data_IF_621850235897
#
_entry.id   IF_621850235897
#
_cell.length_a   1.000
_cell.length_b   1.000
_cell.length_c   1.000
_cell.angle_alpha   90.00
_cell.angle_beta   90.00
_cell.angle_gamma   90.00
#
_symmetry.space_group_name_H-M   'P 1'
#
loop_
_entity.id
_entity.type
_entity.pdbx_description
1 polymer ?
#
# COMPACT_ATOMS: atom_id res chain seq x y z
N UNK A 1 -1.10 -20.54 -22.03
CA UNK A 1 -1.62 -20.16 -21.02
C UNK A 1 -0.73 -20.54 -19.36
N UNK A 2 0.44 -21.03 -19.99
CA UNK A 2 1.69 -22.06 -18.44
C UNK A 2 2.54 -20.21 -18.44
N UNK A 3 2.91 -19.93 -19.37
CA UNK A 3 3.94 -18.51 -19.96
C UNK A 3 3.16 -17.43 -18.82
N UNK A 4 1.52 -17.18 -18.75
CA UNK A 4 1.14 -15.98 -18.25
C UNK A 4 0.67 -17.02 -16.55
N UNK A 5 0.88 -17.55 -16.22
CA UNK A 5 0.99 -18.13 -15.12
C UNK A 5 2.37 -17.83 -14.35
N UNK A 6 2.94 -18.44 -15.17
CA UNK A 6 4.66 -18.60 -15.07
C UNK A 6 5.00 -16.90 -14.52
N UNK A 7 4.90 -15.84 -15.34
CA UNK A 7 4.85 -14.90 -15.09
C UNK A 7 4.18 -13.65 -14.30
N UNK A 8 2.82 -14.37 -13.37
CA UNK A 8 2.41 -13.90 -12.64
C UNK A 8 3.22 -14.49 -11.15
N UNK A 9 3.80 -15.68 -11.27
CA UNK A 9 4.18 -16.32 -10.00
C UNK A 9 5.78 -15.48 -9.62
N UNK A 10 6.50 -15.85 -11.02
CA UNK A 10 8.14 -15.20 -10.63
C UNK A 10 8.48 -13.69 -11.02
N UNK A 11 7.40 -13.19 -11.81
CA UNK A 11 8.24 -11.56 -12.51
C UNK A 11 7.44 -10.57 -11.44
N UNK A 12 6.43 -11.10 -10.69
CA UNK A 12 5.98 -9.31 -9.48
C UNK A 12 6.44 -10.18 -7.83
N UNK A 13 6.84 -11.33 -8.03
CA UNK A 13 7.42 -11.88 -6.48
C UNK A 13 8.46 -11.73 -6.48
N UNK A 14 9.21 -13.26 -7.06
CA UNK A 14 11.17 -13.38 -6.80
C UNK A 14 11.30 -12.28 -7.24
N UNK A 15 11.50 -11.90 -8.74
CA UNK A 15 12.40 -10.77 -9.55
C UNK A 15 12.71 -9.56 -8.31
N UNK A 16 11.41 -9.20 -7.81
CA UNK A 16 11.68 -7.73 -6.99
C UNK A 16 12.01 -7.94 -5.19
N UNK A 17 12.62 -9.63 -4.86
CA UNK A 17 13.12 -9.69 -3.74
C UNK A 17 14.76 -8.98 -3.44
N UNK A 18 15.52 -8.63 -4.54
CA UNK A 18 16.80 -7.82 -4.11
C UNK A 18 16.61 -6.99 -3.84
N UNK A 19 15.35 -5.89 -4.45
CA UNK A 19 14.90 -5.01 -4.04
C UNK A 19 14.84 -4.41 -2.97
N UNK A 20 13.30 -5.33 -2.45
CA UNK A 20 13.24 -5.58 -1.12
C UNK A 20 14.05 -5.25 0.17
N UNK A 21 15.07 -6.25 -0.58
CA UNK A 21 16.01 -6.44 0.58
C UNK A 21 16.58 -4.91 0.95
N UNK A 22 17.01 -4.45 -0.45
CA UNK A 22 18.29 -3.33 -0.28
C UNK A 22 17.51 -2.16 0.43
N UNK A 23 15.96 -1.61 0.61
CA UNK A 23 15.67 -0.63 0.82
C UNK A 23 15.05 -1.07 2.27
N UNK A 24 14.89 -2.59 2.77
CA UNK A 24 15.07 -3.13 3.78
C UNK A 24 16.19 -2.94 4.56
N UNK A 25 17.55 -3.57 4.24
CA UNK A 25 18.39 -3.14 5.16
C UNK A 25 19.22 -1.43 5.01
N UNK A 26 18.51 -0.58 3.71
CA UNK A 26 18.95 0.79 4.06
C UNK A 26 18.23 1.12 5.12
N UNK A 27 16.61 1.09 5.54
CA UNK A 27 15.86 1.38 6.51
C UNK A 27 16.39 1.23 7.61
N UNK A 28 16.72 0.28 7.77
CA UNK A 28 17.08 -0.78 9.35
C UNK A 28 17.96 0.29 10.62
N UNK A 29 19.24 0.71 9.56
CA UNK A 29 20.36 1.59 11.27
C UNK A 29 19.48 2.79 11.05
N UNK A 30 18.12 3.32 10.49
CA UNK A 30 17.93 4.57 10.61
C UNK A 30 17.10 4.99 11.68
N UNK A 31 17.74 5.07 13.27
CA UNK A 31 17.20 5.34 14.00
C UNK A 31 16.84 6.94 14.11
N UNK A 32 15.88 7.92 14.63
CA UNK A 32 15.67 9.05 15.31
C UNK A 32 15.48 9.97 13.97
N UNK A 33 14.14 9.62 13.40
CA UNK A 33 13.95 9.92 11.79
C UNK A 33 13.97 11.70 12.51
N UNK A 34 14.29 12.73 11.75
CA UNK A 34 13.24 13.92 11.73
C UNK A 34 12.14 14.09 11.44
N UNK A 35 10.90 14.77 11.96
CA UNK A 35 9.89 15.16 11.98
C UNK A 35 9.55 14.67 10.80
N UNK A 36 9.79 15.32 9.74
CA UNK A 36 9.38 15.50 8.29
C UNK A 36 9.54 14.39 7.55
N UNK A 37 10.52 13.47 7.50
CA UNK A 37 10.67 12.28 7.24
C UNK A 37 9.88 11.18 7.70
N UNK A 38 9.09 11.23 8.76
CA UNK A 38 8.19 10.31 8.94
C UNK A 38 6.99 9.58 8.43
N UNK A 39 6.28 10.46 7.27
CA UNK A 39 5.47 9.99 6.82
C UNK A 39 5.96 9.38 4.99
N UNK A 40 7.57 9.65 4.63
CA UNK A 40 7.74 8.97 3.93
C UNK A 40 8.54 7.79 4.25
N UNK A 41 8.83 7.58 5.94
CA UNK A 41 9.14 5.82 6.26
C UNK A 41 7.63 5.06 6.38
N UNK A 42 6.67 5.90 6.68
CA UNK A 42 5.74 5.10 6.45
C UNK A 42 5.04 4.48 5.45
N UNK A 43 5.64 5.18 4.46
CA UNK A 43 4.66 4.94 3.13
C UNK A 43 5.76 4.07 2.63
N UNK A 44 7.10 3.90 2.91
CA UNK A 44 7.74 3.01 2.43
C UNK A 44 7.45 1.52 2.87
N UNK A 45 7.70 1.26 4.08
CA UNK A 45 7.41 0.42 5.04
C UNK A 45 5.91 -0.30 5.07
N UNK A 46 5.51 0.27 4.79
CA UNK A 46 3.68 -0.12 4.39
C UNK A 46 3.40 -0.68 2.74
N UNK A 47 4.41 0.26 2.09
CA UNK A 47 4.65 0.07 0.68
C UNK A 47 5.14 -1.50 0.32
N UNK A 48 6.34 -1.56 0.99
CA UNK A 48 7.26 -2.86 1.49
C UNK A 48 6.15 -3.84 1.87
N UNK A 49 5.85 -4.20 2.61
CA UNK A 49 5.08 -4.76 3.42
C UNK A 49 3.89 -5.28 2.63
N UNK A 50 3.28 -4.46 1.46
CA UNK A 50 2.08 -5.07 1.19
C UNK A 50 2.38 -6.02 -0.37
N UNK A 51 3.58 -4.88 -0.89
CA UNK A 51 4.09 -5.61 -2.16
C UNK A 51 5.33 -6.58 -2.01
N UNK A 52 5.62 -7.15 -1.23
CA UNK A 52 5.85 -8.85 -0.26
C UNK A 52 4.60 -9.25 -0.27
N UNK A 53 3.89 -9.03 0.76
CA UNK A 53 2.64 -9.77 0.70
C UNK A 53 2.11 -10.70 -0.53
N UNK A 54 1.69 -9.13 -1.40
CA UNK A 54 1.45 -10.05 -2.91
C UNK A 54 2.00 -10.70 -3.49
N UNK A 55 3.84 -10.60 -3.46
CA UNK A 55 4.59 -11.68 -4.52
C UNK A 55 4.35 -13.09 -3.27
N UNK A 56 4.13 -12.96 -2.04
CA UNK A 56 4.15 -14.29 -1.49
C UNK A 56 2.64 -15.07 -1.79
N UNK A 57 1.46 -14.03 -1.75
CA UNK A 57 0.36 -14.56 -2.14
C UNK A 57 0.31 -15.45 -3.59
N UNK A 58 1.19 -14.64 -4.67
CA UNK A 58 1.83 -15.28 -6.18
C UNK A 58 1.78 -16.31 -5.83
N UNK A 59 3.03 -16.78 -5.36
CA UNK A 59 3.23 -18.28 -5.28
C UNK A 59 2.16 -19.51 -5.37
N UNK A 60 1.43 -18.63 -4.37
CA UNK A 60 0.42 -20.09 -4.20
C UNK A 60 -1.09 -19.75 -5.09
N UNK A 61 -0.68 -19.11 -5.75
CA UNK A 61 -1.80 -19.14 -6.99
C UNK A 61 -1.70 -20.55 -7.73
N UNK A 62 -3.18 -20.84 -7.83
CA UNK A 62 -3.66 -22.21 -8.70
C UNK A 62 -4.89 -21.96 -8.94
N UNK A 63 -5.44 -22.35 -9.86
CA UNK A 63 -6.86 -22.07 -10.71
C UNK A 63 -7.39 -20.49 -10.97
N UNK A 64 -8.45 -20.58 -11.05
CA UNK A 64 -8.95 -18.86 -11.59
C UNK A 64 -10.07 -18.77 -10.60
N UNK A 65 -9.21 -18.27 -9.25
CA UNK A 65 -10.08 -18.09 -7.72
C UNK A 65 -9.69 -16.13 -7.48
N UNK A 66 -10.16 -15.84 -6.40
CA UNK A 66 -9.63 -14.61 -5.79
C UNK A 66 -8.28 -14.62 -4.86
N UNK A 67 -7.98 -15.62 -5.22
CA UNK A 67 -6.50 -15.28 -4.86
C UNK A 67 -5.72 -14.66 -5.81
N UNK A 68 -6.22 -14.34 -6.88
CA UNK A 68 -5.52 -13.75 -8.32
C UNK A 68 -5.88 -12.44 -7.90
N UNK A 69 -7.46 -11.70 -7.71
CA UNK A 69 -7.03 -10.51 -6.92
C UNK A 69 -6.41 -10.49 -5.73
N UNK A 70 -6.42 -11.14 -4.89
CA UNK A 70 -5.52 -10.88 -3.48
C UNK A 70 -4.24 -10.63 -3.63
N UNK A 71 -2.92 -10.88 -4.47
CA UNK A 71 -1.91 -11.17 -5.25
C UNK A 71 -1.80 -10.09 -5.65
N UNK A 72 -2.77 -9.07 -7.76
CA UNK A 72 -2.41 -7.72 -7.87
C UNK A 72 -2.69 -6.84 -7.16
N UNK A 73 -3.63 -6.81 -5.90
CA UNK A 73 -4.49 -6.06 -5.03
C UNK A 73 -2.67 -5.76 -4.06
N UNK A 74 -1.93 -6.93 -3.45
CA UNK A 74 -0.69 -6.25 -2.25
C UNK A 74 0.14 -5.77 -3.65
N UNK A 75 0.72 -6.50 -4.71
CA UNK A 75 1.47 -5.65 -5.70
C UNK A 75 1.36 -4.29 -6.23
N UNK A 76 -0.13 -3.87 -6.64
CA UNK A 76 -0.25 -2.62 -7.20
C UNK A 76 -0.69 -1.73 -6.02
N UNK A 77 -1.07 -2.64 -4.91
CA UNK A 77 -1.59 -0.92 -4.17
C UNK A 77 0.10 -0.74 -3.47
N UNK A 78 0.73 -1.48 -2.88
CA UNK A 78 2.33 -1.43 -2.80
C UNK A 78 2.75 -0.12 -3.76
N UNK A 79 2.58 -0.84 -4.80
CA UNK A 79 3.28 0.35 -6.02
C UNK A 79 2.89 1.68 -5.57
N UNK A 80 0.99 1.83 -5.57
CA UNK A 80 0.61 3.07 -5.50
C UNK A 80 0.45 3.78 -4.27
N UNK A 81 1.24 2.98 -3.05
CA UNK A 81 1.59 3.24 -1.66
C UNK A 81 2.98 3.90 -1.73
N UNK A 82 4.35 3.49 -2.47
CA UNK A 82 5.49 3.63 -2.92
C UNK A 82 4.92 5.15 -3.20
N UNK A 83 4.10 5.88 -4.78
CA UNK A 83 3.92 6.51 -5.22
C UNK A 83 3.08 7.81 -4.60
N UNK A 84 2.44 7.37 -3.51
CA UNK A 84 2.29 8.20 -2.83
C UNK A 84 3.32 8.89 -1.59
N UNK A 85 4.07 8.39 -1.12
CA UNK A 85 5.47 8.13 -0.57
C UNK A 85 5.89 9.10 -1.11
N UNK A 86 5.86 9.15 -3.06
CA UNK A 86 6.71 10.06 -3.61
C UNK A 86 6.16 11.58 -3.64
N UNK A 87 4.95 11.30 -3.87
CA UNK A 87 4.38 12.82 -4.07
C UNK A 87 4.76 13.52 -2.39
N UNK A 88 4.60 13.19 -1.12
CA UNK A 88 4.93 13.70 0.26
C UNK A 88 6.42 14.00 -0.14
N UNK A 89 7.20 13.07 -0.83
CA UNK A 89 8.76 13.89 -1.02
C UNK A 89 8.88 14.98 -2.29
N UNK A 90 7.87 15.17 -3.02
CA UNK A 90 7.97 15.82 -4.01
C UNK A 90 7.50 17.78 -4.49
N UNK A 91 6.42 17.07 -3.19
CA UNK A 91 5.28 18.87 -2.56
C UNK A 91 6.44 20.25 -1.84
N UNK A 92 7.85 19.53 -1.51
CA UNK A 92 8.89 20.68 -1.04
C UNK A 92 9.53 21.01 -2.21
N UNK A 93 9.97 20.26 -2.98
CA UNK A 93 10.58 20.17 -4.68
C UNK A 93 9.45 21.05 -5.38
N UNK A 94 8.04 21.05 -5.34
CA UNK A 94 7.41 21.76 -6.48
C UNK A 94 7.46 23.29 -5.43
N UNK A 95 7.60 23.67 -4.50
CA UNK A 95 7.54 24.84 -3.39
C UNK A 95 6.42 25.06 -2.43
N UNK A 96 5.96 23.64 -2.27
CA UNK A 96 4.59 23.34 -1.25
C UNK A 96 5.33 23.25 -0.03
N UNK A 97 4.18 23.42 0.88
CA UNK A 97 4.73 22.81 2.72
C UNK A 97 4.83 21.18 2.79
N UNK A 98 5.85 21.04 3.53
CA UNK A 98 6.09 19.43 3.25
C UNK A 98 5.12 18.59 4.25
N UNK A 99 4.41 17.57 3.94
CA UNK A 99 3.00 16.87 4.81
C UNK A 99 4.06 16.35 5.96
N UNK A 100 3.40 17.34 7.41
CA UNK A 100 3.88 17.30 8.53
C UNK A 100 2.36 16.54 9.60
N UNK A 101 2.71 16.18 10.63
CA UNK A 101 1.70 15.93 11.88
C UNK A 101 1.28 14.44 11.82
N UNK A 102 0.48 13.99 12.40
CA UNK A 102 0.34 12.23 12.80
C UNK A 102 -0.63 12.25 11.95
N UNK A 103 -1.49 12.92 10.84
CA UNK A 103 -2.51 12.36 9.78
C UNK A 103 -1.74 11.89 8.63
N UNK A 104 -0.54 12.97 8.57
CA UNK A 104 0.28 12.15 7.39
C UNK A 104 1.45 10.80 7.36
N UNK A 105 1.95 10.69 8.87
CA UNK A 105 2.06 9.41 9.17
C UNK A 105 1.50 8.59 9.56
N UNK A 106 0.25 8.55 9.82
CA UNK A 106 -1.02 6.97 10.24
C UNK A 106 -1.54 7.19 8.68
N UNK A 107 -1.34 7.70 7.66
CA UNK A 107 -2.67 7.95 6.58
C UNK A 107 -1.63 6.68 5.61
N UNK A 108 -0.93 6.54 5.47
CA UNK A 108 0.08 4.70 4.99
C UNK A 108 -0.40 3.96 5.39
N UNK A 109 -0.03 4.02 6.88
CA UNK A 109 0.01 3.03 7.68
C UNK A 109 -2.03 2.17 8.03
N UNK A 110 -3.32 3.11 7.83
CA UNK A 110 -4.53 3.31 7.69
C UNK A 110 -4.36 2.43 6.16
N UNK A 111 -3.97 2.96 4.72
CA UNK A 111 -3.88 2.52 3.82
C UNK A 111 -3.32 1.07 3.34
N UNK A 112 -1.99 1.10 4.13
CA UNK A 112 -1.29 -0.28 3.91
C UNK A 112 -2.53 -1.74 4.40
N UNK A 113 -3.03 -0.96 5.90
CA UNK A 113 -3.42 -2.31 6.83
C UNK A 113 -4.46 -2.49 6.40
N UNK A 114 -5.36 -1.46 5.83
CA UNK A 114 -6.70 -1.78 5.23
C UNK A 114 -6.22 -2.82 4.26
N UNK A 115 -5.93 -2.49 2.81
CA UNK A 115 -5.62 -3.37 1.96
C UNK A 115 -4.37 -4.90 2.22
N UNK A 116 -4.72 -4.73 3.60
CA UNK A 116 -3.37 -5.90 4.07
C UNK A 116 -4.76 -7.30 4.51
N UNK A 117 -5.58 -6.30 5.03
CA UNK A 117 -6.73 -7.32 5.49
C UNK A 117 -7.70 -7.18 4.07
N UNK A 118 -8.01 -6.87 3.50
CA UNK A 118 -8.48 -6.70 2.17
C UNK A 118 -7.65 -8.36 1.40
N UNK A 119 -6.63 -8.11 1.10
CA UNK A 119 -5.91 -9.48 0.27
C UNK A 119 -5.91 -10.38 1.20
N UNK A 120 -5.57 -10.19 2.77
CA UNK A 120 -5.74 -11.75 3.82
C UNK A 120 -7.39 -12.04 3.44
N UNK A 121 -8.68 -11.39 3.19
CA UNK A 121 -9.81 -11.67 3.11
C UNK A 121 -10.00 -12.44 1.80
N UNK A 122 -9.89 -11.85 1.09
CA UNK A 122 -9.54 -12.37 -0.34
C UNK A 122 -8.70 -13.58 -0.79
N UNK A 123 -7.56 -13.66 -0.04
CA UNK A 123 -6.85 -14.93 0.62
C UNK A 123 -7.06 -16.22 1.12
N UNK A 124 -8.23 -15.74 1.73
CA UNK A 124 -8.57 -16.92 2.89
C UNK A 124 -10.03 -17.10 2.50
N UNK A 125 -10.85 -16.43 1.53
CA UNK A 125 -12.29 -16.78 0.84
C UNK A 125 -11.93 -17.77 -0.40
N UNK A 126 -10.49 -16.82 -1.05
CA UNK A 126 -9.89 -17.88 -2.60
C UNK A 126 -9.60 -19.62 -1.74
N UNK A 127 -9.32 -19.62 -0.78
CA UNK A 127 -8.90 -21.18 -0.09
C UNK A 127 -10.12 -21.64 -0.17
N UNK A 128 -11.39 -21.42 -0.11
CA UNK A 128 -12.27 -21.78 -0.07
C UNK A 128 -13.17 -21.96 -1.58
N UNK A 129 -12.17 -21.62 -2.15
CA UNK A 129 -13.33 -21.48 -3.77
C UNK A 129 -13.59 -20.79 -4.48
N UNK A 130 -14.26 -19.60 -3.28
CA UNK A 130 -14.49 -18.71 -4.03
C UNK A 130 -13.87 -17.61 -5.40
N UNK A 131 -14.93 -17.88 -6.32
CA UNK A 131 -14.53 -17.19 -7.80
C UNK A 131 -14.46 -15.56 -8.23
N UNK A 132 -13.37 -15.42 -9.03
CA UNK A 132 -13.11 -13.65 -9.03
C UNK A 132 -14.42 -13.80 -10.35
N UNK A 133 -14.68 -12.22 -10.39
CA UNK A 133 -15.69 -11.77 -11.42
C UNK A 133 -17.15 -12.81 -11.33
N UNK A 134 -17.61 -12.76 -10.01
CA UNK A 134 -18.95 -13.14 -9.91
C UNK A 134 -19.42 -11.77 -8.44
N UNK A 135 -20.47 -11.59 -8.76
CA UNK A 135 -20.75 -10.63 -7.68
C UNK A 135 -22.52 -10.49 -7.12
N UNK A 136 -23.12 -10.23 -6.42
CA UNK A 136 -24.17 -9.99 -6.01
C UNK A 136 -24.78 -11.65 -5.60
N UNK A 137 -26.34 -11.80 -6.51
CA UNK A 137 -26.70 -12.94 -5.72
C UNK A 137 -25.98 -13.90 -6.84
N UNK A 138 -25.52 -13.75 -7.86
CA UNK A 138 -24.51 -14.90 -8.17
C UNK A 138 -23.34 -15.63 -6.95
N UNK A 139 -22.61 -14.77 -6.92
CA UNK A 139 -21.90 -14.89 -5.79
C UNK A 139 -22.06 -15.51 -4.19
N UNK A 140 -22.75 -16.56 -4.63
CA UNK A 140 -23.66 -17.40 -3.40
C UNK A 140 -22.07 -18.37 -2.20
N UNK A 141 -21.99 -17.43 -1.18
CA UNK A 141 -21.09 -17.62 -0.19
C UNK A 141 -22.15 -18.70 0.63
N UNK A 142 -21.34 -20.07 0.61
CA UNK A 142 -21.88 -21.35 1.11
C UNK A 142 -21.49 -21.93 2.73
N UNK A 143 -20.52 -21.38 3.13
CA UNK A 143 -19.59 -21.12 4.47
C UNK A 143 -19.52 -20.18 5.16
N UNK A 144 -19.16 -20.16 6.40
CA UNK A 144 -19.45 -19.25 7.36
C UNK A 144 -17.87 -18.50 6.95
N UNK A 145 -16.48 -19.52 6.65
CA UNK A 145 -15.80 -19.05 6.20
C UNK A 145 -15.76 -18.36 5.20
N UNK A 146 -16.34 -18.43 4.30
CA UNK A 146 -16.09 -17.64 2.83
C UNK A 146 -16.87 -16.31 3.23
N UNK A 147 -18.19 -16.08 3.98
CA UNK A 147 -18.35 -15.18 4.43
C UNK A 147 -17.41 -14.24 5.31
N UNK A 148 -17.04 -14.68 5.98
CA UNK A 148 -15.77 -14.12 7.22
C UNK A 148 -14.95 -13.56 6.26
N UNK A 149 -14.17 -14.02 5.09
CA UNK A 149 -13.36 -13.65 4.53
C UNK A 149 -13.80 -12.76 3.63
N UNK A 150 -14.52 -12.40 2.92
CA UNK A 150 -15.80 -11.68 2.13
C UNK A 150 -15.63 -10.34 3.40
N UNK A 151 -16.51 -10.68 4.27
CA UNK A 151 -16.51 -9.71 5.08
C UNK A 151 -14.87 -8.53 5.90
N UNK A 152 -14.37 -9.57 5.64
CA UNK A 152 -12.26 -8.99 5.75
C UNK A 152 -12.18 -8.38 4.99
N UNK A 153 -12.59 -8.78 3.49
CA UNK A 153 -12.16 -8.04 2.50
C UNK A 153 -12.97 -6.87 2.45
N UNK A 154 -14.05 -7.20 2.80
CA UNK A 154 -14.94 -5.25 2.50
C UNK A 154 -14.62 -4.29 3.70
N UNK A 155 -14.37 -4.91 4.91
CA UNK A 155 -13.42 -3.85 6.14
C UNK A 155 -12.26 -3.19 5.52
N UNK A 156 -11.26 -4.87 5.01
CA UNK A 156 -10.06 -3.93 4.66
C UNK A 156 -10.52 -2.51 3.65
N UNK A 157 -11.06 -3.21 2.62
CA UNK A 157 -11.35 -2.04 1.52
C UNK A 157 -11.58 -0.44 2.14
N UNK A 158 -12.48 -0.79 2.79
CA UNK A 158 -13.32 0.75 3.71
C UNK A 158 -12.16 1.12 4.50
N UNK A 159 -11.45 0.52 5.25
CA UNK A 159 -10.29 0.90 5.39
C UNK A 159 -9.07 1.60 5.00
N UNK A 160 -8.99 1.06 3.81
CA UNK A 160 -8.13 1.37 2.58
C UNK A 160 -8.99 2.60 1.57
N UNK A 161 -9.93 2.47 1.55
CA UNK A 161 -10.75 4.45 1.37
C UNK A 161 -10.57 5.24 2.02
N UNK A 162 -10.95 5.17 3.26
CA UNK A 162 -10.59 5.82 4.21
C UNK A 162 -8.72 6.58 4.25
N UNK A 163 -8.25 5.88 3.99
CA UNK A 163 -6.69 5.91 4.21
C UNK A 163 -6.45 6.79 2.59
N UNK A 164 -6.98 6.40 1.62
CA UNK A 164 -6.94 7.43 0.52
C UNK A 164 -7.41 8.57 0.49
N UNK A 165 -8.74 8.76 1.12
CA UNK A 165 -9.10 10.21 1.18
C UNK A 165 -8.08 10.62 2.79
N UNK A 166 -7.71 10.38 3.50
CA UNK A 166 -6.39 10.73 4.26
C UNK A 166 -5.37 11.30 3.85
N UNK A 167 -4.65 10.30 2.29
CA UNK A 167 -3.65 10.88 1.58
C UNK A 167 -3.93 12.51 0.82
N UNK A 168 -5.60 12.48 0.27
CA UNK A 168 -5.64 13.50 -0.37
C UNK A 168 -6.06 15.21 0.21
N UNK A 169 -6.58 14.67 1.92
CA UNK A 169 -6.25 15.62 2.71
C UNK A 169 -5.21 16.13 3.42
N UNK A 170 -3.62 15.44 3.36
CA UNK A 170 -2.80 15.80 3.71
C UNK A 170 -2.31 16.07 2.44
N UNK A 171 -2.17 15.86 1.35
CA UNK A 171 -1.50 16.68 0.08
C UNK A 171 -2.59 18.15 -0.15
N UNK A 172 -3.89 18.36 -0.27
CA UNK A 172 -4.46 19.42 -0.02
C UNK A 172 -4.00 20.66 1.26
N UNK A 173 -3.84 19.99 2.22
CA UNK A 173 -3.12 20.85 3.59
C UNK A 173 -1.76 21.38 3.15
N UNK A 174 -0.56 20.78 2.59
CA UNK A 174 0.46 20.89 2.32
C UNK A 174 0.59 21.68 1.03
N UNK A 175 -0.31 21.72 0.29
CA UNK A 175 -0.48 22.58 -1.17
C UNK A 175 -0.87 24.08 -0.52
N UNK A 176 -2.12 24.15 0.41
CA UNK A 176 -2.57 25.60 1.02
C UNK A 176 -1.81 25.94 2.11
N UNK A 177 -0.90 25.61 2.89
CA UNK A 177 0.04 25.93 3.71
C UNK A 177 0.90 26.76 3.34
N UNK A 178 1.16 28.10 3.97
CA UNK A 178 2.10 28.91 3.54
C UNK A 178 3.54 28.26 3.71
N UNK A 179 4.20 28.46 2.43
CA UNK A 179 5.88 28.36 2.41
C UNK A 179 6.23 28.85 3.46
N UNK A 180 7.02 28.00 4.37
CA UNK A 180 7.76 28.89 5.18
C UNK A 180 9.09 29.03 4.50
N UNK A 181 9.48 29.81 4.03
CA UNK A 181 10.32 30.56 3.22
C UNK A 181 11.49 30.91 3.95
N UNK A 182 12.33 29.86 3.84
CA UNK A 182 13.64 29.55 4.81
C UNK A 182 15.12 30.28 3.88
N UNK A 183 14.25 31.49 3.56
CA UNK A 183 15.63 32.82 2.82
C UNK A 183 15.53 33.55 3.64
N UNK A 184 15.58 33.95 4.25
CA UNK A 184 15.95 34.93 5.32
C UNK A 184 17.72 35.16 5.97
N UNK A 185 17.80 36.16 5.20
CA UNK A 185 19.30 36.97 5.97
C UNK A 185 20.43 36.45 5.61
N UNK A 186 21.00 36.35 4.39
CA UNK A 186 22.56 37.14 3.90
C UNK A 186 22.71 38.76 4.34
N UNK A 187 22.80 38.92 5.59
CA UNK A 187 23.67 40.30 5.63
C UNK A 187 24.78 39.94 5.02
N UNK A 188 25.15 40.92 4.42
CA UNK A 188 26.56 41.00 4.30
C UNK A 188 27.03 42.32 5.27
N UNK A 189 28.02 42.06 5.79
CA UNK A 189 28.72 43.70 6.09
C UNK A 189 29.89 43.73 5.11
#
# INVERSE_FOLDING_TARGET
>A
REMHTWGMRFGGGVAIAPLVLAVLLALAPMRGLAPVKRPLRAAVLASMLLFVAGGVIGLTIQGSNVKIPAHYHGCIVGVTLALMGLVYRLLPELGYAAPRGRLAVVQPWLYGIGQLLHIIGLMWSGGYGVQRKVAGAEQVLRSSGEIAGMGLMGLGGLLAIVGGFLFALVVIRAMRADTVTGVGMEETP
#
